data_IF_003293385910
#
_entry.id   IF_003293385910
#
_cell.length_a   1.000
_cell.length_b   1.000
_cell.length_c   1.000
_cell.angle_alpha   90.00
_cell.angle_beta   90.00
_cell.angle_gamma   90.00
#
_symmetry.space_group_name_H-M   'P 1'
#
loop_
_entity.id
_entity.type
_entity.pdbx_description
1 polymer ?
#
# COMPACT_ATOMS: atom_id res chain seq x y z
N UNK A 1 12.48 -14.81 -9.32
CA UNK A 1 11.75 -14.26 -8.57
C UNK A 1 12.27 -14.08 -7.06
N UNK A 2 11.85 -12.72 -6.80
CA UNK A 2 12.26 -12.22 -5.79
C UNK A 2 11.64 -11.44 -5.25
N UNK A 3 11.39 -11.85 -3.44
CA UNK A 3 9.74 -10.96 -3.17
C UNK A 3 10.59 -10.16 -1.35
N UNK A 4 9.94 -9.34 -1.46
CA UNK A 4 9.72 -8.55 -0.04
C UNK A 4 8.53 -8.60 1.03
N UNK A 5 8.77 -9.31 2.21
CA UNK A 5 7.71 -8.71 2.85
C UNK A 5 8.03 -7.41 3.53
N UNK A 6 6.81 -6.49 4.25
CA UNK A 6 6.54 -5.27 4.33
C UNK A 6 5.85 -5.35 5.76
N UNK A 7 6.29 -5.88 6.63
CA UNK A 7 5.48 -5.63 8.19
C UNK A 7 6.21 -4.59 8.88
N UNK A 8 5.97 -4.29 10.22
CA UNK A 8 6.53 -3.20 10.65
C UNK A 8 7.94 -3.54 10.92
N UNK A 9 9.30 -3.25 10.39
CA UNK A 9 10.64 -4.05 10.68
C UNK A 9 11.27 -3.71 9.43
N UNK A 10 12.52 -4.54 9.17
CA UNK A 10 13.82 -4.65 8.47
C UNK A 10 12.88 -5.55 7.41
N UNK A 11 12.58 -5.54 5.94
CA UNK A 11 11.84 -6.42 4.78
C UNK A 11 12.85 -7.88 4.63
N UNK A 12 11.96 -8.74 4.63
CA UNK A 12 12.71 -9.90 4.84
C UNK A 12 12.52 -10.67 2.96
N UNK A 13 13.54 -10.83 2.40
CA UNK A 13 13.52 -10.76 1.01
C UNK A 13 14.15 -12.56 0.66
N UNK A 14 13.42 -13.19 -0.42
CA UNK A 14 13.49 -14.58 -0.64
C UNK A 14 13.98 -14.29 -2.37
N UNK A 15 14.77 -15.65 -2.97
CA UNK A 15 15.18 -15.15 -3.94
C UNK A 15 14.95 -16.70 -4.51
N UNK A 16 14.08 -17.41 -5.74
CA UNK A 16 13.93 -18.27 -6.07
C UNK A 16 14.80 -18.07 -7.73
N UNK A 17 15.14 -19.24 -8.66
CA UNK A 17 15.80 -20.01 -8.02
C UNK A 17 17.25 -20.40 -6.84
N UNK A 18 17.38 -20.51 -6.29
CA UNK A 18 18.80 -20.33 -5.75
C UNK A 18 18.48 -20.66 -3.75
N UNK A 19 17.35 -20.32 -3.65
CA UNK A 19 17.04 -20.20 -2.22
C UNK A 19 17.56 -19.35 -1.36
N UNK A 20 17.96 -18.60 -1.57
CA UNK A 20 18.95 -17.36 -0.50
C UNK A 20 17.53 -16.39 -0.08
N UNK A 21 17.87 -16.19 1.13
CA UNK A 21 16.90 -15.17 2.17
C UNK A 21 17.94 -14.56 2.41
N UNK A 22 17.69 -13.28 2.59
CA UNK A 22 18.15 -12.27 3.49
C UNK A 22 17.20 -10.74 4.14
N UNK A 23 17.59 -9.79 4.67
CA UNK A 23 17.12 -9.37 5.05
C UNK A 23 17.93 -7.60 4.51
N UNK A 24 16.74 -6.35 4.56
CA UNK A 24 17.29 -5.47 4.53
C UNK A 24 16.62 -4.26 5.54
N UNK A 25 17.33 -3.10 5.60
CA UNK A 25 16.27 -2.35 6.08
C UNK A 25 15.62 -1.06 5.43
N UNK A 26 14.42 -0.42 5.90
CA UNK A 26 13.90 -0.02 4.76
C UNK A 26 13.90 1.40 5.23
N UNK A 27 15.36 1.96 4.89
CA UNK A 27 15.79 3.07 4.77
C UNK A 27 16.36 3.27 3.16
N UNK A 28 16.93 4.79 3.06
CA UNK A 28 17.77 4.97 1.65
C UNK A 28 18.55 3.67 1.53
N UNK A 29 19.50 3.32 2.53
CA UNK A 29 20.50 3.09 2.54
C UNK A 29 20.37 0.87 2.31
N UNK A 30 19.29 0.51 2.76
CA UNK A 30 19.07 -0.60 2.44
C UNK A 30 17.86 -0.88 1.45
N UNK A 31 17.22 0.61 0.81
CA UNK A 31 16.65 0.64 -0.69
C UNK A 31 18.01 0.71 -1.60
N UNK A 32 18.98 0.89 -1.38
CA UNK A 32 20.23 1.08 -2.16
C UNK A 32 20.80 -0.50 -2.24
N UNK A 33 21.33 -1.23 -0.89
CA UNK A 33 21.73 -2.16 -1.21
C UNK A 33 20.83 -3.72 -2.01
N UNK A 34 19.55 -2.93 -1.49
CA UNK A 34 18.82 -4.27 -1.87
C UNK A 34 18.71 -3.58 -3.81
N UNK A 35 18.70 -2.90 -4.28
CA UNK A 35 18.69 -2.16 -5.93
C UNK A 35 20.17 -2.87 -6.56
N UNK A 36 20.98 -2.59 -5.88
CA UNK A 36 22.49 -3.66 -5.82
C UNK A 36 22.58 -5.17 -6.24
N UNK A 37 22.29 -5.47 -5.07
CA UNK A 37 22.06 -7.13 -4.91
C UNK A 37 20.79 -7.19 -6.12
N UNK A 38 19.85 -6.86 -5.87
CA UNK A 38 19.04 -6.95 -7.63
C UNK A 38 19.28 -6.69 -9.09
N UNK A 39 19.97 -6.19 -9.22
CA UNK A 39 21.18 -5.96 -10.62
C UNK A 39 22.08 -7.43 -10.71
N UNK A 40 22.62 -7.70 -9.66
CA UNK A 40 23.71 -8.62 -9.74
C UNK A 40 22.82 -9.68 -9.75
N UNK A 41 21.32 -10.39 -9.09
CA UNK A 41 20.60 -11.31 -9.49
C UNK A 41 19.58 -11.12 -10.62
N UNK A 42 19.71 -10.02 -11.06
CA UNK A 42 18.74 -9.94 -12.87
C UNK A 42 17.81 -10.88 -12.45
N UNK A 43 16.62 -10.49 -11.72
CA UNK A 43 15.52 -11.19 -11.38
C UNK A 43 14.13 -10.94 -12.59
N UNK A 44 13.92 -12.00 -13.37
CA UNK A 44 12.94 -11.64 -13.86
C UNK A 44 11.40 -11.31 -13.33
N UNK A 45 11.19 -11.42 -12.67
CA UNK A 45 9.89 -10.66 -11.73
C UNK A 45 10.70 -10.36 -9.83
N UNK A 46 9.74 -8.82 -9.72
CA UNK A 46 9.88 -8.82 -8.44
C UNK A 46 8.74 -8.60 -7.92
N UNK A 47 8.51 -9.19 -6.53
CA UNK A 47 6.93 -8.85 -6.16
C UNK A 47 6.74 -8.69 -4.41
N UNK A 48 5.82 -8.28 -4.29
CA UNK A 48 6.03 -7.19 -3.06
C UNK A 48 4.22 -7.74 -2.61
N UNK A 49 3.89 -7.95 -0.81
CA UNK A 49 2.77 -8.28 -0.80
C UNK A 49 2.23 -6.74 0.09
N UNK A 50 0.70 -6.64 -0.49
CA UNK A 50 0.68 -5.68 0.30
C UNK A 50 -0.24 -5.69 1.64
N UNK A 51 1.00 -4.48 2.21
CA UNK A 51 0.67 -4.75 3.64
C UNK A 51 0.06 -3.16 4.52
N UNK A 52 -1.06 -2.98 3.73
CA UNK A 52 -1.84 -1.69 4.41
C UNK A 52 -0.86 -0.53 3.38
N UNK A 53 -0.01 -0.13 2.85
CA UNK A 53 0.28 1.01 2.16
C UNK A 53 2.11 1.29 2.54
N UNK A 54 2.60 0.33 3.68
CA UNK A 54 3.90 0.60 4.20
C UNK A 54 4.58 0.24 2.93
N UNK A 55 4.11 -1.00 1.92
CA UNK A 55 5.39 -1.08 0.87
C UNK A 55 5.30 -0.57 -0.27
N UNK A 56 4.40 0.76 -0.21
CA UNK A 56 4.26 1.88 -1.04
C UNK A 56 5.66 2.39 -1.29
N UNK A 57 6.24 2.94 -0.43
CA UNK A 57 7.75 3.70 -0.30
C UNK A 57 8.85 2.32 -1.36
N UNK A 58 8.84 1.30 -0.88
CA UNK A 58 9.70 0.61 -1.12
C UNK A 58 9.75 0.76 -2.66
N UNK A 59 8.47 0.01 -2.94
CA UNK A 59 7.71 -0.34 -4.24
C UNK A 59 8.36 1.31 -5.15
N UNK A 60 8.35 2.28 -4.43
CA UNK A 60 8.10 3.45 -5.56
C UNK A 60 10.00 3.89 -5.78
N UNK A 61 10.77 3.36 -4.78
CA UNK A 61 12.13 3.54 -4.54
C UNK A 61 12.41 2.10 -5.55
N UNK A 62 12.10 1.42 -5.45
CA UNK A 62 12.42 -0.06 -6.46
C UNK A 62 12.43 0.50 -8.32
N UNK A 63 10.93 1.15 -8.06
CA UNK A 63 10.80 2.05 -9.54
C UNK A 63 11.84 2.98 -10.30
N UNK A 64 12.02 3.77 -9.14
CA UNK A 64 12.97 4.84 -9.31
C UNK A 64 14.38 4.08 -10.16
N UNK A 65 14.87 3.17 -9.31
CA UNK A 65 16.10 2.73 -9.85
C UNK A 65 15.61 1.42 -10.98
N UNK A 66 14.67 1.37 -11.37
CA UNK A 66 14.55 0.58 -12.77
C UNK A 66 14.23 -0.54 -12.87
N UNK A 67 13.81 -1.32 -11.61
CA UNK A 67 12.81 -2.29 -11.91
C UNK A 67 11.30 -2.05 -11.62
N UNK A 68 10.47 -3.18 -12.08
CA UNK A 68 8.79 -3.32 -12.60
C UNK A 68 8.53 -4.40 -11.03
N UNK A 69 8.49 -4.19 -9.82
CA UNK A 69 7.57 -4.92 -8.83
C UNK A 69 6.03 -4.80 -9.52
N UNK A 70 5.34 -5.95 -9.18
CA UNK A 70 4.53 -6.46 -8.61
C UNK A 70 3.92 -6.35 -7.21
N UNK A 71 2.79 -5.99 -7.18
CA UNK A 71 2.10 -6.19 -5.48
C UNK A 71 0.81 -7.31 -5.71
N UNK A 72 1.10 -8.24 -4.47
CA UNK A 72 0.19 -9.09 -4.40
C UNK A 72 -0.53 -8.94 -3.32
N UNK A 73 -2.09 -9.51 -3.29
CA UNK A 73 -3.12 -9.42 -2.58
C UNK A 73 -2.58 -10.54 -1.29
N UNK A 74 -2.64 -9.78 0.07
CA UNK A 74 -2.28 -10.91 1.53
C UNK A 74 -3.47 -11.97 0.95
N UNK A 75 -5.17 -11.96 0.94
CA UNK A 75 -5.95 -13.23 0.18
C UNK A 75 -4.98 -14.24 -0.58
N UNK A 76 -4.88 -13.72 -1.37
CA UNK A 76 -4.17 -14.54 -2.64
C UNK A 76 -3.27 -15.42 -2.22
N UNK A 77 -2.34 -14.57 -1.61
CA UNK A 77 -0.80 -16.18 -0.92
C UNK A 77 -1.50 -16.83 -0.23
N UNK A 78 -2.49 -16.01 0.59
CA UNK A 78 -2.90 -16.98 2.27
C UNK A 78 -3.88 -17.92 1.62
N UNK A 79 -4.57 -17.94 0.78
CA UNK A 79 -5.44 -19.18 -0.31
C UNK A 79 -4.30 -20.06 -1.06
N UNK A 80 -3.36 -19.15 -1.77
CA UNK A 80 -2.20 -20.41 -2.18
C UNK A 80 -1.68 -21.11 -0.80
N UNK A 81 -1.22 -20.65 -0.02
CA UNK A 81 -0.50 -21.01 1.11
C UNK A 81 -0.95 -22.81 1.14
N UNK A 82 -2.61 -22.12 1.44
CA UNK A 82 -4.00 -23.19 1.92
C UNK A 82 -4.00 -24.24 0.95
N UNK A 83 -3.87 -23.95 -0.44
CA UNK A 83 -3.63 -25.16 -1.31
C UNK A 83 -2.49 -25.88 -0.99
N UNK A 84 -1.59 -25.45 -0.64
CA UNK A 84 -0.51 -25.99 -0.32
C UNK A 84 0.27 -26.57 1.48
N UNK A 85 -0.93 -26.91 1.58
CA UNK A 85 -1.46 -27.58 2.53
C UNK A 85 -0.22 -26.96 4.55
N UNK A 86 -0.14 -25.88 3.77
CA UNK A 86 0.90 -25.10 4.99
C UNK A 86 0.12 -24.74 6.38
N UNK A 87 0.27 -25.12 7.27
CA UNK A 87 -0.58 -24.65 8.49
C UNK A 87 0.37 -23.74 9.38
N UNK A 88 1.55 -23.08 9.22
CA UNK A 88 2.02 -21.95 10.16
C UNK A 88 2.05 -20.51 9.53
N UNK A 89 2.58 -19.79 10.47
CA UNK A 89 2.37 -18.76 9.78
C UNK A 89 3.76 -17.96 10.49
N UNK A 90 4.83 -17.72 9.19
CA UNK A 90 5.86 -16.88 10.16
C UNK A 90 6.78 -16.55 8.74
N UNK A 91 7.42 -15.12 8.86
CA UNK A 91 7.81 -14.13 8.15
C UNK A 91 8.58 -14.66 7.10
N UNK A 92 9.26 -15.47 7.29
CA UNK A 92 10.45 -16.52 6.74
C UNK A 92 9.81 -16.80 5.48
N UNK A 93 8.33 -18.01 6.16
CA UNK A 93 7.85 -18.42 5.41
C UNK A 93 6.72 -18.14 4.41
N UNK A 94 6.69 -16.95 4.55
CA UNK A 94 5.84 -16.15 3.68
C UNK A 94 6.18 -15.51 2.15
N UNK A 95 7.64 -15.06 2.53
CA UNK A 95 8.71 -14.55 1.41
C UNK A 95 8.90 -15.48 0.79
N UNK A 96 8.87 -17.14 0.91
CA UNK A 96 9.49 -18.11 0.38
C UNK A 96 8.00 -18.69 -0.62
N UNK A 97 6.86 -19.17 0.28
CA UNK A 97 5.80 -19.28 -0.70
C UNK A 97 5.08 -18.05 -1.66
N UNK A 98 5.44 -16.74 -1.40
CA UNK A 98 5.29 -15.54 -2.60
C UNK A 98 6.46 -16.36 -3.79
N UNK A 99 7.52 -16.63 -3.67
CA UNK A 99 8.50 -16.55 -4.77
C UNK A 99 7.53 -17.70 -5.50
N UNK A 100 7.12 -18.73 -4.68
CA UNK A 100 6.33 -20.17 -5.14
C UNK A 100 5.18 -19.74 -6.27
N UNK A 101 4.84 -18.98 -5.34
CA UNK A 101 3.04 -18.29 -6.37
C UNK A 101 3.46 -17.55 -7.63
N UNK A 102 4.69 -16.76 -7.46
CA UNK A 102 5.17 -15.92 -8.53
C UNK A 102 5.77 -16.93 -9.42
N UNK A 103 6.59 -18.19 -8.88
CA UNK A 103 7.17 -19.13 -9.80
C UNK A 103 6.13 -19.92 -10.91
N UNK A 104 4.88 -20.06 -10.27
CA UNK A 104 3.28 -21.19 -10.77
C UNK A 104 2.74 -19.95 -11.39
N UNK A 105 2.44 -18.26 -11.24
CA UNK A 105 1.85 -17.09 -11.17
C UNK A 105 2.70 -16.03 -12.31
N UNK A 106 3.34 -15.77 -13.04
CA UNK A 106 4.77 -14.96 -13.35
C UNK A 106 3.98 -13.34 -13.41
N UNK A 107 2.53 -13.63 -14.29
CA UNK A 107 1.43 -12.83 -14.44
C UNK A 107 1.20 -11.64 -13.33
N UNK A 108 0.82 -12.64 -12.35
CA UNK A 108 0.12 -12.28 -10.74
C UNK A 108 0.52 -10.73 -10.71
N UNK A 109 -0.17 -10.11 -9.62
CA UNK A 109 -0.06 -8.86 -9.49
C UNK A 109 -0.32 -7.85 -10.30
N UNK A 110 -0.49 -6.52 -9.26
CA UNK A 110 -0.77 -4.96 -9.68
C UNK A 110 0.50 -4.47 -9.86
N UNK A 111 0.36 -3.90 -11.34
CA UNK A 111 2.02 -3.32 -11.52
C UNK A 111 1.62 -1.77 -10.92
N UNK A 112 2.69 -0.47 -10.54
CA UNK A 112 2.37 0.84 -9.65
C UNK A 112 1.55 1.25 -10.56
N UNK A 113 0.62 2.46 -10.78
CA UNK A 113 -0.12 2.70 -10.90
C UNK A 113 0.50 4.18 -11.34
N UNK A 114 0.18 5.24 -12.46
CA UNK A 114 0.57 6.54 -12.71
C UNK A 114 0.69 7.29 -11.15
N UNK A 115 1.26 8.23 -11.37
CA UNK A 115 1.72 9.01 -10.00
C UNK A 115 0.11 9.86 -10.09
N UNK A 116 -0.85 10.12 -10.92
CA UNK A 116 -1.97 11.29 -10.95
C UNK A 116 -3.24 9.91 -10.56
N UNK A 117 -3.13 8.83 -10.78
CA UNK A 117 -3.86 8.07 -10.71
C UNK A 117 -4.39 7.16 -9.28
N UNK A 118 -2.75 7.51 -8.59
CA UNK A 118 -2.63 7.03 -7.14
C UNK A 118 -2.86 8.43 -6.33
N UNK A 119 -3.23 9.56 -7.15
CA UNK A 119 -3.11 10.97 -6.38
C UNK A 119 -4.65 11.21 -6.30
N UNK A 120 -5.59 10.54 -7.74
CA UNK A 120 -6.46 10.74 -7.42
C UNK A 120 -7.28 9.87 -6.32
N UNK A 121 -6.54 8.63 -6.58
CA UNK A 121 -7.38 7.86 -5.34
C UNK A 121 -7.29 8.38 -3.95
N UNK A 122 -5.78 8.50 -4.17
CA UNK A 122 -6.08 9.04 -2.08
C UNK A 122 -7.01 10.02 -2.01
N UNK A 123 -7.31 11.06 -3.13
CA UNK A 123 -8.05 12.52 -3.00
C UNK A 123 -9.56 11.83 -3.01
N UNK A 124 -9.69 10.63 -3.35
CA UNK A 124 -11.07 10.42 -3.49
C UNK A 124 -11.72 9.64 -2.15
N UNK A 125 -10.43 8.98 -1.33
CA UNK A 125 -10.42 8.08 -0.15
C UNK A 125 -10.64 9.46 0.91
N UNK A 126 -10.13 10.32 0.25
CA UNK A 126 -9.94 11.01 1.91
C UNK A 126 -11.31 12.00 1.36
N UNK A 127 -11.89 12.65 0.52
CA UNK A 127 -13.21 13.09 -0.02
C UNK A 127 -14.44 12.07 0.89
N UNK A 128 -14.12 10.78 0.53
CA UNK A 128 -15.09 9.79 1.61
C UNK A 128 -14.98 10.12 2.78
N UNK A 129 -13.97 10.34 3.30
CA UNK A 129 -13.79 10.32 4.51
C UNK A 129 -14.32 11.54 5.01
N UNK A 130 -14.35 12.47 5.06
CA UNK A 130 -14.49 14.29 4.92
C UNK A 130 -16.18 14.05 5.21
N UNK A 131 -16.55 13.40 4.08
CA UNK A 131 -18.22 13.41 3.87
C UNK A 131 -18.79 12.57 4.82
N UNK A 132 -18.11 11.42 5.01
CA UNK A 132 -19.04 10.59 6.38
C UNK A 132 -18.58 10.65 7.63
N UNK A 133 -17.52 11.73 8.02
CA UNK A 133 -17.27 12.45 9.26
C UNK A 133 -18.40 13.62 9.45
N UNK A 134 -18.46 14.54 8.03
CA UNK A 134 -19.76 15.49 8.05
C UNK A 134 -21.21 14.72 8.94
N UNK A 135 -21.60 13.57 7.88
CA UNK A 135 -22.42 12.69 7.85
C UNK A 135 -23.15 12.87 9.45
N UNK A 136 -21.97 11.61 9.78
CA UNK A 136 -21.91 11.35 11.62
C UNK A 136 -21.89 12.43 12.41
N UNK A 137 -21.15 13.54 11.80
CA UNK A 137 -21.25 15.07 13.09
C UNK A 137 -22.77 15.59 12.94
N UNK A 138 -23.68 15.63 11.59
CA UNK A 138 -24.99 15.75 11.62
C UNK A 138 -26.02 15.33 12.46
N UNK A 139 -25.68 13.78 12.48
CA UNK A 139 -26.54 12.88 13.20
C UNK A 139 -26.39 13.02 14.12
N UNK A 140 -25.40 13.79 15.09
CA UNK A 140 -25.10 14.09 16.72
C UNK A 140 -26.01 14.85 16.99
N UNK A 141 -25.86 15.93 16.47
CA UNK A 141 -26.28 17.55 16.83
C UNK A 141 -27.73 17.12 17.37
N UNK A 142 -28.23 16.04 16.86
CA UNK A 142 -30.08 16.26 17.15
C UNK A 142 -29.88 15.87 18.96
N UNK A 143 -28.81 14.91 19.09
CA UNK A 143 -28.92 14.45 20.15
C UNK A 143 -27.55 15.54 21.59
N UNK A 144 -27.20 16.58 21.09
CA UNK A 144 -26.65 17.32 21.81
C UNK A 144 -27.10 18.87 21.79
N UNK A 145 -27.44 19.58 22.53
CA UNK A 145 -28.02 20.72 22.54
C UNK A 145 -27.22 21.63 23.59
N UNK A 146 -27.12 22.64 23.40
CA UNK A 146 -26.76 24.09 23.89
C UNK A 146 -25.92 25.09 23.18
N UNK A 147 -26.07 26.24 23.01
CA UNK A 147 -25.54 27.27 22.45
C UNK A 147 -24.35 27.23 22.28
N UNK A 148 -23.17 26.72 23.01
CA UNK A 148 -22.29 26.38 22.86
C UNK A 148 -21.36 25.01 22.24
N UNK A 149 -22.35 24.17 22.32
CA UNK A 149 -21.74 23.15 21.55
C UNK A 149 -22.73 23.11 20.46
N UNK A 150 -23.71 23.73 19.93
CA UNK A 150 -24.00 24.11 18.38
C UNK A 150 -22.80 24.83 18.07
N UNK A 151 -22.88 25.97 18.76
CA UNK A 151 -21.45 26.77 17.64
C UNK A 151 -20.15 26.11 17.41
N UNK A 152 -19.72 25.30 18.56
CA UNK A 152 -18.67 24.38 18.11
C UNK A 152 -18.83 23.33 16.44
N UNK A 153 -20.21 22.83 17.05
CA UNK A 153 -20.63 21.78 15.66
C UNK A 153 -21.14 22.50 14.25
N UNK A 154 -21.31 23.75 14.34
CA UNK A 154 -21.32 24.80 13.25
C UNK A 154 -20.03 24.84 12.40
N UNK A 155 -19.06 25.47 13.84
CA UNK A 155 -17.60 25.46 13.19
C UNK A 155 -16.88 24.38 12.31
N UNK A 156 -17.39 22.87 12.84
CA UNK A 156 -16.64 21.80 12.78
C UNK A 156 -17.61 21.75 11.27
N UNK A 157 -18.62 21.72 11.02
CA UNK A 157 -19.50 21.44 9.65
C UNK A 157 -18.95 22.32 8.73
N UNK A 158 -18.63 23.86 9.02
CA UNK A 158 -17.71 24.95 8.39
C UNK A 158 -16.50 24.52 7.60
N UNK A 159 -15.92 24.09 8.36
CA UNK A 159 -14.29 23.79 8.13
C UNK A 159 -14.50 22.33 7.43
N UNK A 160 -15.09 20.95 7.91
CA UNK A 160 -15.44 19.96 6.39
C UNK A 160 -16.04 20.33 4.94
N UNK A 161 -16.81 21.35 5.06
CA UNK A 161 -17.29 21.75 3.94
C UNK A 161 -16.08 22.31 3.25
N UNK A 162 -15.46 23.49 3.87
CA UNK A 162 -14.20 24.12 2.99
C UNK A 162 -13.04 22.61 2.51
N UNK A 163 -12.78 21.82 3.50
CA UNK A 163 -12.40 21.12 3.23
C UNK A 163 -12.38 19.77 2.15
N UNK A 164 -13.97 19.56 2.08
CA UNK A 164 -14.45 18.89 1.14
C UNK A 164 -14.35 19.59 -0.66
N UNK A 165 -14.70 20.66 -0.66
CA UNK A 165 -14.52 21.82 -1.58
C UNK A 165 -12.90 21.73 -1.99
N UNK A 166 -12.28 21.87 -1.13
CA UNK A 166 -10.60 22.00 -1.59
C UNK A 166 -9.91 20.90 -2.35
N UNK A 167 -10.65 19.64 -1.52
CA UNK A 167 -10.77 18.33 -2.15
C UNK A 167 -10.88 18.34 -3.37
N UNK A 168 -12.38 18.49 -3.58
CA UNK A 168 -13.27 18.31 -4.75
C UNK A 168 -12.41 19.43 -6.16
N UNK A 169 -11.88 20.41 -5.66
CA UNK A 169 -11.00 21.27 -6.51
C UNK A 169 -9.81 20.95 -7.15
N UNK A 170 -9.02 19.90 -6.16
CA UNK A 170 -7.97 19.42 -6.55
C UNK A 170 -8.14 18.02 -7.57
N UNK A 171 -9.50 17.37 -7.44
CA UNK A 171 -9.83 16.54 -8.40
C UNK A 171 -9.80 16.91 -9.81
N UNK A 172 -10.44 18.22 -9.93
CA UNK A 172 -10.82 18.08 -10.79
C UNK A 172 -9.79 18.98 -11.45
N UNK A 173 -8.97 19.75 -11.46
CA UNK A 173 -7.46 20.14 -11.47
C UNK A 173 -6.56 19.22 -12.17
N UNK A 174 -6.85 17.66 -11.20
CA UNK A 174 -5.83 16.87 -12.00
C UNK A 174 -6.79 15.87 -13.10
N UNK A 175 -7.95 16.09 -13.29
CA UNK A 175 -8.32 15.23 -14.05
C UNK A 175 -8.42 16.47 -15.42
N UNK A 176 -7.95 17.46 -15.58
CA UNK A 176 -7.81 18.75 -16.55
C UNK A 176 -6.30 18.66 -17.06
N UNK A 177 -5.91 17.74 -16.21
CA UNK A 177 -4.21 17.39 -16.76
C UNK A 177 -3.99 16.39 -17.79
#
# INVERSE_FOLDING_TARGET
>A
TLQIDTLDGPADIAVRPGGEAFTVERNAAGVEQLAERLRTLSPHVVALEATGGYETALWLALTKVGFVPRQLPPARIKAFGRSKGGKAKTDPIDARLICRFMMENPGAGKLLQPQILRDLSALTAKRRQLVKIRAMLACQRHHQRGAFIDALGQEHATLLDAQIKAVETRIKELIEQ
#
